data_IF_966700225518
#
_entry.id   IF_966700225518
#
_cell.length_a   1.000
_cell.length_b   1.000
_cell.length_c   1.000
_cell.angle_alpha   90.00
_cell.angle_beta   90.00
_cell.angle_gamma   90.00
#
_symmetry.space_group_name_H-M   'P 1'
#
loop_
_entity.id
_entity.type
_entity.pdbx_description
1 polymer ?
#
# COMPACT_ATOMS: atom_id res chain seq x y z
N UNK A 1 37.55 8.00 35.84
CA UNK A 1 36.17 8.48 35.33
C UNK A 1 36.40 8.90 33.84
N UNK A 2 36.77 8.00 32.64
CA UNK A 2 37.02 8.44 31.30
C UNK A 2 37.41 7.32 30.30
N UNK A 3 36.21 6.38 30.59
CA UNK A 3 36.83 4.63 29.91
C UNK A 3 35.30 3.75 29.52
N UNK A 4 34.43 4.02 30.38
CA UNK A 4 32.71 3.13 30.34
C UNK A 4 32.27 4.37 29.17
N UNK A 5 32.47 5.10 28.83
CA UNK A 5 31.81 6.06 27.54
C UNK A 5 31.62 5.42 25.84
N UNK A 6 33.10 4.59 25.97
CA UNK A 6 33.24 4.25 24.53
C UNK A 6 33.48 2.75 24.46
N UNK A 7 33.23 2.30 25.55
CA UNK A 7 32.54 0.70 25.26
C UNK A 7 31.23 0.43 24.69
N UNK A 8 30.13 1.37 25.36
CA UNK A 8 29.04 1.62 24.93
C UNK A 8 28.28 1.62 23.58
N UNK A 9 29.33 2.81 22.96
CA UNK A 9 29.12 2.83 21.70
C UNK A 9 29.56 2.07 20.74
N UNK A 10 30.64 1.49 20.82
CA UNK A 10 31.29 0.50 19.93
C UNK A 10 30.30 -1.07 20.00
N UNK A 11 29.77 -1.42 21.42
CA UNK A 11 28.80 -2.19 21.47
C UNK A 11 27.56 -1.95 21.08
N UNK A 12 27.05 -0.76 21.10
CA UNK A 12 26.07 -0.51 20.36
C UNK A 12 25.85 -0.78 19.01
N UNK A 13 26.99 -0.07 17.98
CA UNK A 13 27.76 -0.27 16.77
C UNK A 13 27.49 -1.45 16.43
N UNK A 14 28.42 -2.75 17.40
CA UNK A 14 28.25 -3.91 16.79
C UNK A 14 27.15 -4.75 16.92
N UNK A 15 26.11 -3.84 18.06
CA UNK A 15 24.39 -4.64 17.71
C UNK A 15 23.90 -4.41 16.83
N UNK A 16 23.71 -2.80 16.85
CA UNK A 16 22.93 -2.43 15.17
C UNK A 16 23.19 -3.14 14.33
N UNK A 17 24.40 -3.37 13.98
CA UNK A 17 24.56 -3.90 12.86
C UNK A 17 24.78 -5.34 12.08
N UNK A 18 24.92 -6.21 13.93
CA UNK A 18 23.85 -7.74 14.13
C UNK A 18 22.81 -8.03 13.56
N UNK A 19 21.49 -6.89 14.46
CA UNK A 19 20.41 -6.21 14.11
C UNK A 19 20.20 -6.33 12.58
N UNK A 20 20.44 -5.41 11.99
CA UNK A 20 20.79 -4.90 10.26
C UNK A 20 20.92 -6.52 9.79
N UNK A 21 21.52 -7.36 9.56
CA UNK A 21 22.24 -8.37 9.54
C UNK A 21 20.63 -9.65 9.47
N UNK A 22 20.55 -9.38 10.39
CA UNK A 22 19.65 -10.36 11.29
C UNK A 22 17.92 -10.41 10.54
N UNK A 23 17.71 -8.91 10.47
CA UNK A 23 16.45 -8.66 10.35
C UNK A 23 16.58 -8.85 8.34
N UNK A 24 17.60 -8.22 8.00
CA UNK A 24 17.24 -8.49 6.37
C UNK A 24 17.49 -10.26 5.69
N UNK A 25 17.99 -11.28 6.95
CA UNK A 25 17.92 -12.41 6.67
C UNK A 25 16.77 -12.96 6.68
N UNK A 26 15.88 -12.64 7.95
CA UNK A 26 14.36 -12.97 8.18
C UNK A 26 13.65 -12.37 7.11
N UNK A 27 13.99 -11.31 6.40
CA UNK A 27 12.84 -10.52 5.25
C UNK A 27 13.54 -11.13 3.92
N UNK A 28 14.45 -11.49 4.02
CA UNK A 28 14.82 -12.41 2.44
C UNK A 28 13.79 -13.72 2.61
N UNK A 29 14.21 -14.44 4.06
CA UNK A 29 12.77 -15.50 4.25
C UNK A 29 11.30 -15.24 4.03
N UNK A 30 11.02 -14.13 3.94
CA UNK A 30 9.78 -13.47 4.08
C UNK A 30 9.39 -13.58 2.47
N UNK A 31 9.96 -13.17 1.80
CA UNK A 31 10.20 -12.96 0.15
C UNK A 31 10.06 -14.04 -0.41
N UNK A 32 11.05 -15.40 0.33
CA UNK A 32 10.78 -16.59 -0.25
C UNK A 32 9.54 -17.78 0.23
N UNK A 33 8.87 -16.98 1.57
CA UNK A 33 7.72 -17.81 1.97
C UNK A 33 6.82 -17.32 1.17
N UNK A 34 6.69 -15.89 0.20
CA UNK A 34 5.48 -15.97 -0.77
C UNK A 34 5.29 -16.30 -1.77
N UNK A 35 6.27 -16.82 -2.08
CA UNK A 35 6.61 -17.85 -3.70
C UNK A 35 6.38 -19.54 -3.40
N UNK A 36 6.65 -19.80 -1.60
CA UNK A 36 6.27 -21.39 -1.63
C UNK A 36 4.44 -21.17 -0.88
N UNK A 37 4.05 -20.25 -0.92
CA UNK A 37 2.87 -19.93 -0.13
C UNK A 37 2.70 -20.62 1.20
N UNK A 38 3.66 -20.12 1.86
CA UNK A 38 3.31 -20.04 3.74
C UNK A 38 3.69 -18.47 4.08
N UNK A 39 2.06 -18.67 4.19
CA UNK A 39 1.90 -17.49 4.69
C UNK A 39 1.71 -17.39 6.19
N UNK A 40 1.71 -18.33 7.08
CA UNK A 40 2.18 -18.42 8.46
C UNK A 40 3.39 -17.72 8.93
N UNK A 41 4.10 -18.76 7.77
CA UNK A 41 5.98 -18.55 8.14
C UNK A 41 6.41 -16.85 7.76
N UNK A 42 5.84 -16.73 7.05
CA UNK A 42 5.54 -14.70 6.69
C UNK A 42 5.51 -14.11 7.93
N UNK A 43 4.31 -14.36 8.16
CA UNK A 43 3.76 -13.75 9.74
C UNK A 43 4.55 -13.95 10.71
N UNK A 44 4.90 -15.28 11.22
CA UNK A 44 6.10 -15.33 11.83
C UNK A 44 7.19 -14.51 12.22
N UNK A 45 7.60 -14.48 10.67
CA UNK A 45 9.03 -13.76 10.79
C UNK A 45 8.69 -12.10 10.37
N UNK A 46 7.86 -11.81 9.89
CA UNK A 46 7.28 -10.51 10.20
C UNK A 46 7.05 -10.02 11.95
N UNK A 47 6.40 -10.56 12.68
CA UNK A 47 6.43 -10.25 14.22
C UNK A 47 7.69 -10.28 14.64
N UNK A 48 8.34 -11.07 14.46
CA UNK A 48 10.32 -11.55 14.70
C UNK A 48 10.50 -10.20 14.40
N UNK A 49 10.42 -9.49 12.83
CA UNK A 49 11.47 -8.57 13.04
C UNK A 49 10.42 -7.31 13.29
N UNK A 50 9.60 -7.20 13.80
CA UNK A 50 8.54 -5.84 14.57
C UNK A 50 9.09 -6.14 15.96
N UNK A 51 9.11 -6.91 16.63
CA UNK A 51 9.40 -7.00 18.10
C UNK A 51 11.06 -6.55 18.57
N UNK A 52 11.61 -7.76 17.36
CA UNK A 52 13.45 -7.91 17.71
C UNK A 52 14.16 -7.12 17.20
N UNK A 53 13.49 -6.10 16.04
CA UNK A 53 14.51 -5.51 15.06
C UNK A 53 13.55 -4.59 14.85
N UNK A 54 12.55 -3.15 15.67
CA UNK A 54 12.14 -2.55 15.15
C UNK A 54 12.94 -0.95 14.57
N UNK A 55 14.21 -1.14 14.80
CA UNK A 55 15.06 0.01 15.04
C UNK A 55 15.21 -0.19 13.41
N UNK A 56 15.49 -1.51 12.54
CA UNK A 56 15.93 -1.39 11.72
C UNK A 56 15.08 -1.00 10.28
N UNK A 57 15.41 -0.75 9.52
CA UNK A 57 14.43 -0.64 8.00
C UNK A 57 14.17 -1.58 7.84
N UNK A 58 14.34 -2.93 7.58
CA UNK A 58 13.15 -4.43 7.12
C UNK A 58 12.04 -4.09 8.55
N UNK A 59 11.89 -3.06 9.49
CA UNK A 59 11.01 -3.72 10.45
C UNK A 59 9.24 -2.87 9.65
N UNK A 60 9.55 -1.87 9.09
CA UNK A 60 8.35 -1.31 8.29
C UNK A 60 8.10 -2.14 7.09
N UNK A 61 8.95 -2.21 6.44
CA UNK A 61 8.89 -3.19 5.15
C UNK A 61 8.31 -4.57 5.26
N UNK A 62 8.40 -5.58 6.69
CA UNK A 62 8.15 -6.65 6.88
C UNK A 62 6.30 -6.40 7.60
N UNK A 63 6.03 -5.02 7.94
CA UNK A 63 4.83 -4.60 7.90
C UNK A 63 4.32 -4.60 6.36
N UNK A 64 4.90 -3.99 5.92
CA UNK A 64 3.99 -3.34 4.78
C UNK A 64 3.73 -5.05 3.66
N UNK A 65 4.70 -5.81 3.54
CA UNK A 65 4.77 -7.23 3.00
C UNK A 65 3.58 -7.71 3.85
N UNK A 66 3.56 -8.12 5.15
CA UNK A 66 1.99 -8.45 5.66
C UNK A 66 0.82 -8.11 5.77
N UNK A 67 0.95 -6.78 5.13
CA UNK A 67 -0.33 -6.24 4.86
C UNK A 67 -0.47 -6.66 3.54
N UNK A 68 0.25 -6.77 2.96
CA UNK A 68 0.16 -7.40 0.95
C UNK A 68 -0.74 -8.83 1.21
N UNK A 69 0.20 -9.43 2.12
CA UNK A 69 -0.66 -10.94 2.52
C UNK A 69 -1.84 -10.93 2.87
N UNK A 70 -2.26 -10.10 4.22
CA UNK A 70 -3.61 -9.96 4.16
C UNK A 70 -4.39 -9.24 3.88
N UNK A 71 -3.90 -8.34 2.76
CA UNK A 71 -4.98 -7.89 1.48
C UNK A 71 -5.82 -9.03 0.56
N UNK A 72 -3.95 -9.89 0.55
CA UNK A 72 -4.28 -10.84 -0.50
C UNK A 72 -5.74 -12.25 0.07
N UNK A 73 -5.57 -12.16 1.21
CA UNK A 73 -5.95 -12.89 2.09
C UNK A 73 -7.68 -12.78 2.08
N UNK A 74 -8.40 -11.27 1.82
CA UNK A 74 -9.27 -10.51 2.04
C UNK A 74 -9.21 -9.92 3.58
N UNK A 75 -8.17 -9.92 4.58
CA UNK A 75 -8.07 -9.47 6.02
C UNK A 75 -7.89 -8.41 5.76
N UNK A 76 -8.79 -7.38 5.01
CA UNK A 76 -8.55 -5.63 4.39
C UNK A 76 -8.16 -5.18 6.09
N UNK A 77 -9.19 -5.37 7.42
CA UNK A 77 -8.48 -4.50 8.25
C UNK A 77 -7.50 -4.95 8.86
N UNK A 78 -6.79 -6.08 9.01
CA UNK A 78 -5.28 -6.74 9.61
C UNK A 78 -4.06 -6.07 8.66
N UNK A 79 -4.58 -6.05 7.39
CA UNK A 79 -4.04 -5.18 6.26
C UNK A 79 -3.75 -3.72 6.35
N UNK A 80 -4.93 -2.83 6.84
CA UNK A 80 -4.89 -1.63 7.68
C UNK A 80 -4.20 -1.38 8.60
N UNK A 81 -4.30 -2.44 9.83
CA UNK A 81 -3.24 -2.07 10.82
C UNK A 81 -1.92 -2.43 10.74
N UNK A 82 -1.49 -3.68 9.92
CA UNK A 82 0.07 -3.40 9.08
C UNK A 82 0.63 -2.49 8.58
N UNK A 83 -0.46 -1.66 8.11
CA UNK A 83 0.22 -0.37 7.21
C UNK A 83 0.52 0.84 8.00
N UNK A 84 -0.61 0.93 8.99
CA UNK A 84 -0.55 1.95 9.88
C UNK A 84 0.87 2.05 10.61
N UNK A 85 0.92 0.20 11.14
CA UNK A 85 2.20 -0.04 11.84
C UNK A 85 2.81 0.77 11.13
N UNK A 86 3.22 0.76 10.02
CA UNK A 86 4.43 0.61 8.91
C UNK A 86 4.80 2.04 8.77
N UNK A 87 3.89 2.80 9.17
CA UNK A 87 3.55 4.36 8.81
C UNK A 87 4.12 4.99 10.10
N UNK A 88 3.72 4.38 11.09
CA UNK A 88 4.76 4.96 12.47
C UNK A 88 5.62 4.62 12.71
N UNK A 89 6.75 3.75 12.28
CA UNK A 89 7.90 2.96 12.82
C UNK A 89 8.90 3.21 11.28
N UNK A 90 8.23 3.51 10.21
CA UNK A 90 9.21 3.99 8.88
C UNK A 90 9.75 5.66 9.48
N UNK A 91 11.22 5.16 9.42
CA UNK A 91 12.11 6.62 9.41
C UNK A 91 12.61 6.74 8.24
N UNK A 92 12.09 6.63 6.95
CA UNK A 92 12.43 6.67 5.72
C UNK A 92 11.01 7.63 5.19
N UNK A 93 10.80 8.81 4.63
CA UNK A 93 9.66 9.02 4.11
C UNK A 93 9.42 8.75 3.11
N UNK A 94 10.12 8.30 2.01
CA UNK A 94 9.93 7.71 0.87
C UNK A 94 8.66 5.87 1.57
N UNK A 95 9.38 5.29 2.30
CA UNK A 95 8.51 3.76 3.26
C UNK A 95 7.27 4.49 3.42
N UNK A 96 7.22 5.55 4.68
CA UNK A 96 5.72 5.80 5.31
C UNK A 96 4.93 6.57 3.67
N UNK A 97 5.11 7.26 2.59
CA UNK A 97 4.88 7.79 1.74
C UNK A 97 3.99 6.28 0.78
N UNK A 98 4.71 5.66 0.47
CA UNK A 98 4.08 4.11 -0.14
C UNK A 98 3.23 3.65 0.93
N UNK A 99 3.60 3.58 2.31
CA UNK A 99 2.86 2.76 3.17
C UNK A 99 1.25 3.51 3.31
N UNK A 100 1.64 4.32 3.29
CA UNK A 100 0.46 5.72 2.97
C UNK A 100 -0.39 5.53 1.70
N UNK A 101 -0.03 5.35 0.74
CA UNK A 101 -0.78 4.63 -0.37
C UNK A 101 -1.29 3.63 -0.64
N UNK A 102 -0.39 2.66 -0.03
CA UNK A 102 -0.75 1.32 0.41
C UNK A 102 -2.37 1.35 1.17
N UNK A 103 -2.21 1.95 1.96
CA UNK A 103 -3.40 1.71 3.47
C UNK A 103 -4.65 2.50 2.48
N UNK A 104 -4.13 3.79 1.73
CA UNK A 104 -5.25 4.18 1.25
C UNK A 104 -6.48 3.79 -0.04
N UNK A 105 -5.50 2.64 -0.51
CA UNK A 105 -6.28 1.71 -1.04
C UNK A 105 -6.61 0.33 -0.80
N UNK A 106 -6.06 0.13 0.14
CA UNK A 106 -7.01 -0.57 1.66
C UNK A 106 -8.23 -0.10 2.38
N UNK A 107 -8.22 1.24 2.11
CA UNK A 107 -9.47 1.90 2.96
C UNK A 107 -10.43 2.26 1.49
N UNK A 108 -10.16 2.22 0.29
CA UNK A 108 -11.18 1.79 -1.03
C UNK A 108 -11.92 0.89 -0.88
N UNK A 109 -11.08 -0.69 -0.90
CA UNK A 109 -11.26 -1.82 -0.97
C UNK A 109 -12.43 -2.04 0.00
N UNK A 110 -12.36 -1.31 1.57
CA UNK A 110 -13.12 -1.35 2.48
C UNK A 110 -14.04 0.10 2.16
N UNK A 111 -14.61 0.32 1.03
CA UNK A 111 -14.86 1.75 1.22
C UNK A 111 -15.27 2.82 2.34
N UNK A 112 -13.81 2.84 2.58
CA UNK A 112 -13.45 4.01 3.62
C UNK A 112 -13.07 5.33 2.90
N UNK A 113 -14.32 5.75 2.45
CA UNK A 113 -13.36 6.93 1.58
C UNK A 113 -12.80 8.07 2.21
N UNK A 114 -13.61 8.30 3.36
CA UNK A 114 -13.13 9.75 3.86
C UNK A 114 -11.92 9.49 4.78
N UNK A 115 -11.32 8.36 4.83
CA UNK A 115 -10.15 7.78 5.12
C UNK A 115 -8.90 7.33 4.30
N UNK A 116 -9.24 7.01 3.29
CA UNK A 116 -8.39 7.24 1.34
C UNK A 116 -8.63 8.59 1.76
N UNK A 117 -9.40 9.19 1.64
CA UNK A 117 -9.40 10.71 0.71
C UNK A 117 -8.40 12.05 1.66
N UNK A 118 -8.20 11.35 3.17
CA UNK A 118 -7.28 12.06 3.95
C UNK A 118 -5.80 11.92 3.54
N UNK A 119 -5.47 10.61 3.30
CA UNK A 119 -4.26 10.51 3.30
C UNK A 119 -3.53 10.61 1.89
N UNK A 120 -4.40 10.55 0.81
CA UNK A 120 -4.19 11.12 -0.55
C UNK A 120 -4.34 12.96 -0.51
N UNK A 121 -4.49 13.42 0.26
CA UNK A 121 -4.81 15.08 0.78
C UNK A 121 -2.81 15.46 0.90
N UNK A 122 -2.61 15.02 1.30
CA UNK A 122 -1.36 14.99 2.34
C UNK A 122 -0.23 15.30 1.15
N UNK A 123 1.37 16.23 1.45
CA UNK A 123 1.92 16.22 0.58
C UNK A 123 2.76 15.64 0.12
N UNK A 124 2.66 14.96 -1.27
CA UNK A 124 3.94 14.19 -1.85
C UNK A 124 4.92 14.61 -2.78
N UNK A 125 5.78 13.93 -2.70
CA UNK A 125 6.91 14.11 -4.17
C UNK A 125 6.13 14.27 -5.55
N UNK A 126 6.48 14.64 -6.34
CA UNK A 126 6.07 14.77 -7.46
C UNK A 126 6.02 13.19 -8.74
N UNK A 127 7.20 12.58 -7.96
CA UNK A 127 7.07 10.93 -8.33
C UNK A 127 5.53 10.53 -8.18
N UNK A 128 5.11 10.78 -6.98
CA UNK A 128 4.09 9.95 -6.83
C UNK A 128 2.71 10.22 -7.17
N UNK A 129 2.84 11.22 -8.29
CA UNK A 129 1.64 12.23 -8.85
C UNK A 129 0.39 10.84 -9.83
N UNK A 130 1.38 10.47 -9.96
CA UNK A 130 0.78 9.53 -10.78
C UNK A 130 -0.31 8.17 -10.29
N UNK A 131 0.45 8.09 -8.75
CA UNK A 131 0.02 6.94 -7.75
C UNK A 131 -1.10 7.56 -7.34
N UNK A 132 -0.85 8.71 -6.71
CA UNK A 132 -2.19 9.86 -6.17
C UNK A 132 -3.35 9.71 -7.09
N UNK A 133 -3.34 10.20 -8.58
CA UNK A 133 -4.15 10.13 -9.32
C UNK A 133 -5.03 8.84 -10.17
N UNK A 134 -3.98 7.98 -9.78
CA UNK A 134 -5.10 6.27 -9.60
C UNK A 134 -6.08 6.24 -8.98
N UNK A 135 -5.56 6.24 -7.48
CA UNK A 135 -5.66 6.08 -6.45
C UNK A 135 -7.54 7.24 -6.14
N UNK A 136 -7.24 8.38 -6.27
CA UNK A 136 -8.17 9.26 -6.76
C UNK A 136 -9.25 8.58 -7.73
N UNK A 137 -8.78 8.31 -8.66
CA UNK A 137 -9.92 7.50 -9.75
C UNK A 137 -10.53 6.63 -9.39
N UNK A 138 -9.58 5.22 -8.40
CA UNK A 138 -10.41 4.34 -7.86
C UNK A 138 -11.05 4.37 -6.60
N UNK A 139 -11.29 5.35 -6.14
CA UNK A 139 -12.17 6.45 -5.15
C UNK A 139 -13.24 6.24 -6.23
N UNK A 140 -12.93 7.19 -7.04
CA UNK A 140 -14.28 7.68 -8.05
C UNK A 140 -15.12 6.60 -8.44
N UNK A 141 -13.88 5.38 -8.85
CA UNK A 141 -14.67 4.08 -9.54
C UNK A 141 -15.36 3.61 -8.36
N UNK A 142 -15.31 3.17 -7.80
CA UNK A 142 -16.13 2.73 -6.17
C UNK A 142 -17.36 3.43 -5.68
N UNK A 143 -17.18 4.94 -6.27
CA UNK A 143 -18.63 5.18 -6.10
C UNK A 143 -19.08 5.69 -7.29
N UNK A 144 -19.43 4.94 -8.24
CA UNK A 144 -19.84 4.51 -9.45
C UNK A 144 -19.90 5.87 -10.49
N UNK A 145 -19.01 6.43 -10.01
CA UNK A 145 -18.64 8.40 -10.52
C UNK A 145 -17.53 8.10 -11.84
N UNK A 146 -18.10 7.57 -12.31
CA UNK A 146 -17.30 6.82 -14.01
C UNK A 146 -16.49 8.17 -14.64
N UNK A 147 -17.45 9.21 -14.85
CA UNK A 147 -16.39 9.95 -15.50
C UNK A 147 -15.27 10.42 -14.92
N UNK A 148 -15.98 11.06 -13.61
CA UNK A 148 -14.65 11.62 -12.84
C UNK A 148 -13.29 10.29 -12.66
N UNK A 149 -13.55 9.51 -12.45
CA UNK A 149 -13.07 7.89 -12.69
C UNK A 149 -11.77 8.24 -13.79
N UNK A 150 -12.52 7.84 -15.16
CA UNK A 150 -12.14 7.93 -16.38
C UNK A 150 -10.69 9.55 -16.30
N UNK A 151 -11.46 10.82 -15.67
CA UNK A 151 -10.57 11.54 -15.97
C UNK A 151 -9.09 11.73 -14.74
N UNK A 152 -9.80 11.29 -13.79
CA UNK A 152 -7.94 10.90 -12.82
C UNK A 152 -7.35 10.02 -13.39
N UNK A 153 -7.99 8.78 -13.90
CA UNK A 153 -7.45 7.78 -14.64
C UNK A 153 -5.98 8.16 -16.16
N UNK A 154 -6.87 8.89 -16.65
CA UNK A 154 -5.90 10.09 -17.68
C UNK A 154 -5.08 10.66 -17.32
N UNK A 155 -5.32 11.70 -16.12
CA UNK A 155 -4.73 12.54 -15.01
C UNK A 155 -3.10 11.66 -14.65
N UNK A 156 -3.44 10.24 -14.33
CA UNK A 156 -2.18 9.39 -13.90
C UNK A 156 -1.53 9.45 -15.04
N UNK A 157 -2.03 8.95 -15.94
CA UNK A 157 -1.33 8.65 -17.14
C UNK A 157 -0.47 9.67 -17.79
N UNK A 158 -1.07 11.08 -17.61
CA UNK A 158 -0.38 11.61 -18.12
C UNK A 158 0.73 12.21 -16.86
N UNK A 159 0.73 11.79 -15.72
CA UNK A 159 1.77 11.98 -14.65
C UNK A 159 2.79 10.97 -14.32
N UNK A 160 2.91 9.69 -15.42
CA UNK A 160 3.60 8.91 -15.77
C UNK A 160 5.02 9.52 -16.32
N UNK A 161 6.20 9.36 -15.67
CA UNK A 161 7.38 9.46 -16.00
C UNK A 161 7.82 8.29 -16.54
N UNK A 162 8.42 7.82 -17.15
CA UNK A 162 8.77 6.43 -17.67
C UNK A 162 8.49 5.07 -16.66
N UNK A 163 7.35 4.72 -16.21
CA UNK A 163 7.04 3.70 -15.86
C UNK A 163 5.50 2.95 -16.92
N UNK A 164 5.72 1.66 -16.51
CA UNK A 164 4.50 0.93 -17.38
C UNK A 164 2.91 1.70 -16.90
N UNK A 165 2.24 2.02 -18.52
CA UNK A 165 1.29 2.45 -18.12
C UNK A 165 -0.15 1.36 -18.54
N UNK A 166 0.45 0.00 -18.24
CA UNK A 166 -0.41 -1.01 -19.25
C UNK A 166 -1.60 -1.02 -18.01
N UNK A 167 -1.37 -0.86 -16.81
CA UNK A 167 -2.51 -1.47 -15.97
C UNK A 167 -3.22 0.17 -15.50
N UNK A 168 -3.25 1.13 -16.02
CA UNK A 168 -3.54 2.02 -15.97
C UNK A 168 -4.38 1.91 -17.29
N UNK A 169 -4.30 1.66 -18.10
CA UNK A 169 -5.08 1.41 -19.55
C UNK A 169 -6.31 0.51 -19.48
N UNK A 170 -5.38 -0.86 -18.57
CA UNK A 170 -6.57 -2.00 -18.47
C UNK A 170 -7.65 -0.98 -17.13
N UNK A 171 -7.77 -0.66 -16.35
CA UNK A 171 -8.17 0.38 -15.75
C UNK A 171 -9.32 1.34 -16.15
N UNK A 172 -8.38 1.79 -17.38
CA UNK A 172 -9.20 2.60 -18.10
C UNK A 172 -10.64 1.70 -19.43
N UNK A 173 -10.23 0.77 -19.81
CA UNK A 173 -10.42 0.12 -20.48
C UNK A 173 -12.10 -0.66 -19.82
N UNK A 174 -11.47 -1.26 -19.40
CA UNK A 174 -12.30 -1.74 -17.50
C UNK A 174 -13.61 -0.75 -17.15
N UNK A 175 -13.26 0.48 -16.82
CA UNK A 175 -14.23 1.33 -16.89
C UNK A 175 -15.15 1.85 -17.93
N UNK A 176 -14.93 1.78 -19.16
CA UNK A 176 -15.63 1.82 -20.40
C UNK A 176 -17.09 0.94 -19.95
N UNK A 177 -16.56 -0.63 -20.12
CA UNK A 177 -16.96 -1.45 -20.42
C UNK A 177 -18.60 -1.42 -19.07
N UNK A 178 -17.93 -1.01 -17.88
CA UNK A 178 -18.75 -0.70 -16.82
C UNK A 178 -19.36 -0.06 -16.41
N UNK A 179 -19.41 1.26 -17.19
CA UNK A 179 -20.04 2.16 -17.49
C UNK A 179 -20.92 1.74 -18.55
N UNK A 180 -21.08 1.26 -19.41
CA UNK A 180 -21.54 1.50 -20.18
C UNK A 180 -22.77 -0.16 -19.69
N UNK A 181 -22.79 -0.98 -19.27
CA UNK A 181 -23.67 -2.05 -18.73
C UNK A 181 -24.87 -1.11 -17.49
N UNK A 182 -23.50 -0.65 -16.86
CA UNK A 182 -24.74 0.32 -15.94
C UNK A 182 -25.51 1.75 -16.53
N UNK A 183 -25.34 1.93 -17.41
CA UNK A 183 -26.26 3.22 -18.50
C UNK A 183 -27.22 2.32 -19.18
N UNK A 184 -26.82 0.84 -19.73
CA UNK A 184 -28.16 -0.26 -20.34
C UNK A 184 -29.08 -0.27 -19.19
N UNK A 185 -28.41 -0.86 -18.36
CA UNK A 185 -29.62 -1.35 -17.10
C UNK A 185 -30.34 -0.06 -16.46
N UNK A 186 -29.67 0.79 -16.44
CA UNK A 186 -31.27 1.95 -16.15
C UNK A 186 -31.73 2.43 -16.80
N UNK A 187 -31.58 2.38 -18.27
CA UNK A 187 -32.46 2.72 -19.33
C UNK A 187 -33.55 1.73 -19.48
N UNK A 188 -33.22 0.01 -19.11
CA UNK A 188 -34.31 -1.00 -18.98
C UNK A 188 -35.02 -0.81 -17.85
N UNK A 189 -34.87 -0.38 -16.73
CA UNK A 189 -35.30 -0.20 -15.23
C UNK A 189 -36.02 0.75 -15.59
N UNK A 190 -35.96 1.94 -16.65
CA UNK A 190 -37.04 3.14 -16.92
C UNK A 190 -38.08 3.00 -17.81
N UNK A 191 -37.79 1.80 -18.58
CA UNK A 191 -38.84 1.60 -19.50
C UNK A 191 -39.59 0.25 -18.98
N UNK A 192 -39.10 -0.35 -17.92
CA UNK A 192 -40.39 -1.75 -17.58
C UNK A 192 -41.30 -0.33 -16.78
N UNK A 193 -41.08 0.51 -15.31
CA UNK A 193 -41.30 1.24 -15.05
C UNK A 193 -42.74 2.36 -15.59
N UNK A 194 -42.60 2.42 -16.62
CA UNK A 194 -43.66 3.14 -17.45
C UNK A 194 -44.56 2.49 -18.37
N UNK A 195 -44.15 1.20 -18.41
CA UNK A 195 -45.39 0.26 -18.91
C UNK A 195 -46.45 -0.39 -17.68
#
# INVERSE_FOLDING_TARGET
IAITIFFGYEFWQNQTKNNELTASSLYADMLLSIENNKAETLFAQATKIKESYASTAYAPLAAMLSAKQYAKNNENEKSANELKWAIDHADEKIVSDLAKMQLARVYIAMQKFPEANTLLKEEYPAAWQSSINELNGDIQAAKQNWEKARNFYQLALRSTKGGSTEFLQMKLDNLAQVAQADNANKNEKKTTATN
#
